data_IF_848757657846
#
_entry.id   IF_848757657846
#
_cell.length_a   1.000
_cell.length_b   1.000
_cell.length_c   1.000
_cell.angle_alpha   90.00
_cell.angle_beta   90.00
_cell.angle_gamma   90.00
#
_symmetry.space_group_name_H-M   'P 1'
#
loop_
_entity.id
_entity.type
_entity.pdbx_description
1 polymer ?
#
# COMPACT_ATOMS: atom_id res chain seq x y z
N UNK A 1 -17.25 -17.63 11.42
CA UNK A 1 -16.81 -18.16 9.91
C UNK A 1 -17.35 -17.11 9.08
N UNK A 2 -18.62 -17.02 8.82
CA UNK A 2 -19.50 -16.12 7.93
C UNK A 2 -18.85 -14.88 8.38
N UNK A 3 -18.82 -14.48 9.97
CA UNK A 3 -18.85 -12.74 10.06
C UNK A 3 -17.17 -12.37 9.61
N UNK A 4 -16.30 -13.68 9.69
CA UNK A 4 -14.90 -12.89 9.39
C UNK A 4 -14.77 -12.92 7.69
N UNK A 5 -15.50 -13.93 7.28
CA UNK A 5 -15.21 -13.22 5.75
C UNK A 5 -16.55 -12.37 5.29
N UNK A 6 -17.38 -11.44 5.61
CA UNK A 6 -18.09 -10.39 5.44
C UNK A 6 -16.84 -9.27 6.23
N UNK A 7 -16.28 -9.56 7.07
CA UNK A 7 -15.41 -8.49 7.68
C UNK A 7 -14.40 -8.57 6.98
N UNK A 8 -13.60 -9.44 6.33
CA UNK A 8 -11.99 -9.46 5.29
C UNK A 8 -12.93 -9.03 3.81
N UNK A 9 -13.91 -8.95 3.29
CA UNK A 9 -14.30 -8.26 2.33
C UNK A 9 -14.53 -6.84 1.96
N UNK A 10 -15.45 -6.47 3.67
CA UNK A 10 -15.28 -5.19 3.71
C UNK A 10 -14.31 -4.33 3.91
N UNK A 11 -12.90 -5.03 4.33
CA UNK A 11 -11.63 -4.33 4.79
C UNK A 11 -10.90 -4.18 3.51
N UNK A 12 -11.26 -5.45 2.39
CA UNK A 12 -10.49 -4.99 1.45
C UNK A 12 -11.09 -4.57 0.01
N UNK A 13 -12.33 -4.01 0.17
CA UNK A 13 -13.12 -2.70 -0.68
C UNK A 13 -12.87 -1.37 0.10
N UNK A 14 -12.32 -1.49 1.10
CA UNK A 14 -12.26 -0.12 2.19
C UNK A 14 -11.71 0.59 1.31
N UNK A 15 -12.43 2.09 0.98
CA UNK A 15 -12.04 3.23 0.06
C UNK A 15 -11.05 4.25 0.49
N UNK A 16 -11.22 3.71 2.09
CA UNK A 16 -9.50 4.68 2.58
C UNK A 16 -8.86 3.63 3.30
N UNK A 17 -7.95 2.68 3.37
CA UNK A 17 -7.39 1.80 3.73
C UNK A 17 -6.66 2.07 5.04
N UNK A 18 -6.72 1.49 5.94
CA UNK A 18 -5.56 2.38 7.12
C UNK A 18 -4.40 1.16 7.86
N UNK A 19 -3.63 1.34 8.07
CA UNK A 19 -2.25 0.48 9.07
C UNK A 19 -3.28 -1.14 9.35
N UNK A 20 -4.30 -0.74 10.11
CA UNK A 20 -5.59 -1.89 11.22
C UNK A 20 -6.01 -2.77 10.52
N UNK A 21 -6.12 -2.02 8.87
CA UNK A 21 -6.96 -2.55 7.67
C UNK A 21 -6.41 -4.04 7.56
N UNK A 22 -4.57 -3.41 6.85
CA UNK A 22 -4.20 -4.25 6.37
C UNK A 22 -3.08 -5.15 7.84
N UNK A 23 -3.11 -5.16 8.66
CA UNK A 23 -2.61 -5.66 9.55
C UNK A 23 -3.65 -6.80 10.22
N UNK A 24 -5.04 -6.40 9.82
CA UNK A 24 -6.33 -7.63 10.08
C UNK A 24 -6.64 -8.76 8.68
N UNK A 25 -5.82 -8.06 7.64
CA UNK A 25 -6.35 -8.82 6.54
C UNK A 25 -4.99 -9.79 6.83
N UNK A 26 -3.60 -9.35 6.97
CA UNK A 26 -2.27 -10.41 7.19
C UNK A 26 -2.86 -11.16 8.10
N UNK A 27 -3.28 -10.69 9.50
CA UNK A 27 -4.14 -11.73 10.90
C UNK A 27 -5.14 -12.92 10.32
N UNK A 28 -5.78 -12.82 8.99
CA UNK A 28 -6.66 -13.28 8.41
C UNK A 28 -6.22 -14.16 6.86
N UNK A 29 -5.01 -13.71 6.69
CA UNK A 29 -4.54 -14.85 5.50
C UNK A 29 -5.61 -14.31 4.32
N UNK A 30 -5.91 -12.81 4.50
CA UNK A 30 -6.86 -12.17 3.22
C UNK A 30 -5.95 -11.69 2.16
N UNK A 31 -4.39 -11.92 2.17
CA UNK A 31 -3.37 -11.08 0.91
C UNK A 31 -3.36 -12.38 0.16
N UNK A 32 -3.67 -12.17 -1.04
CA UNK A 32 -3.36 -13.51 -2.47
C UNK A 32 -1.22 -13.07 -2.29
N UNK A 33 -1.38 -12.17 -2.50
CA UNK A 33 0.20 -11.71 -3.25
C UNK A 33 1.14 -10.72 -2.63
N UNK A 34 1.90 -10.17 -2.20
CA UNK A 34 2.54 -8.92 -2.21
C UNK A 34 3.84 -8.80 -3.04
N UNK A 35 4.07 -8.15 -4.00
CA UNK A 35 5.15 -8.24 -4.74
C UNK A 35 6.45 -7.61 -4.14
N UNK A 36 7.72 -7.70 -5.25
CA UNK A 36 8.84 -7.04 -4.64
C UNK A 36 8.67 -5.68 -4.78
N UNK A 37 9.45 -4.77 -4.11
CA UNK A 37 9.62 -3.49 -4.13
C UNK A 37 10.36 -3.19 -5.67
N UNK A 38 9.05 -1.99 -6.53
CA UNK A 38 9.72 -1.53 -7.68
C UNK A 38 9.79 -0.35 -7.41
N UNK A 39 10.41 0.33 -8.54
CA UNK A 39 11.49 1.34 -8.56
C UNK A 39 10.31 2.38 -9.13
N UNK A 40 9.24 3.06 -9.07
CA UNK A 40 8.53 4.19 -9.11
C UNK A 40 9.78 5.12 -10.16
N UNK A 41 9.73 5.91 -11.28
CA UNK A 41 9.96 6.90 -12.10
C UNK A 41 9.35 7.73 -12.22
N UNK A 42 8.99 8.79 -11.07
CA UNK A 42 8.51 9.83 -10.68
C UNK A 42 9.34 10.97 -11.21
N UNK A 43 8.69 11.97 -11.87
CA UNK A 43 9.14 13.41 -11.96
C UNK A 43 9.74 14.43 -10.71
N UNK A 44 10.69 14.15 -9.94
CA UNK A 44 11.36 14.81 -8.72
C UNK A 44 11.75 13.72 -8.01
N UNK A 45 11.61 12.38 -8.01
CA UNK A 45 12.12 11.33 -7.15
C UNK A 45 12.75 10.65 -7.57
N UNK A 46 14.20 10.74 -7.76
CA UNK A 46 15.49 10.27 -8.76
C UNK A 46 15.88 8.80 -7.55
N UNK A 47 14.66 8.28 -8.04
CA UNK A 47 14.91 6.59 -7.61
C UNK A 47 14.87 6.49 -6.21
N UNK A 48 14.01 7.17 -5.21
CA UNK A 48 13.81 7.34 -3.99
C UNK A 48 12.50 6.45 -3.35
N UNK A 49 11.79 6.30 -4.73
CA UNK A 49 10.74 5.67 -4.45
C UNK A 49 10.36 4.70 -4.96
N UNK A 50 9.91 3.69 -4.01
CA UNK A 50 9.07 2.80 -4.63
C UNK A 50 8.29 2.33 -3.99
N UNK A 51 7.38 0.72 -4.99
CA UNK A 51 6.16 0.61 -5.07
C UNK A 51 5.67 -0.85 -4.49
N UNK A 52 5.25 -1.15 -3.53
CA UNK A 52 4.44 -2.57 -3.28
C UNK A 52 3.24 -3.30 -3.63
N UNK A 53 3.03 -3.84 -4.92
CA UNK A 53 1.67 -4.00 -4.57
C UNK A 53 1.27 -5.18 -3.81
N UNK A 54 0.07 -5.00 -3.19
CA UNK A 54 -0.79 -5.88 -2.78
C UNK A 54 -1.87 -6.46 -2.87
N UNK A 55 -1.86 -7.60 -3.59
CA UNK A 55 -3.30 -8.13 -4.03
C UNK A 55 -4.32 -9.35 -2.59
N UNK A 56 -5.19 -9.17 -3.02
CA UNK A 56 -6.31 -9.46 -2.10
C UNK A 56 -6.77 -10.81 -2.69
N UNK A 57 -6.79 -11.65 -1.52
CA UNK A 57 -7.51 -13.26 -1.88
C UNK A 57 -8.81 -12.54 -2.53
N UNK A 58 -9.60 -13.64 -3.57
CA UNK A 58 -10.75 -13.39 -3.83
C UNK A 58 -11.64 -13.00 -2.69
N UNK A 59 -12.64 -12.75 -2.53
CA UNK A 59 -14.30 -12.03 -1.74
C UNK A 59 -14.78 -13.70 -1.87
N UNK A 60 -15.58 -13.40 -0.75
CA UNK A 60 -16.85 -14.64 -0.79
C UNK A 60 -17.39 -14.96 -1.94
N UNK A 61 -17.94 -14.01 -2.87
CA UNK A 61 -18.73 -13.68 -3.94
C UNK A 61 -17.97 -14.25 -5.30
N UNK A 62 -16.68 -14.34 -4.38
CA UNK A 62 -15.47 -15.03 -6.22
C UNK A 62 -14.99 -14.06 -6.82
N UNK A 63 -15.27 -12.55 -6.48
CA UNK A 63 -14.75 -11.04 -6.56
C UNK A 63 -13.68 -10.93 -6.79
N UNK A 64 -12.31 -10.34 -7.12
CA UNK A 64 -11.41 -9.98 -7.08
C UNK A 64 -11.20 -8.46 -6.82
N UNK A 65 -10.84 -8.17 -5.64
CA UNK A 65 -10.73 -6.75 -5.69
C UNK A 65 -9.49 -6.18 -5.51
N UNK A 66 -10.03 -4.55 -5.78
CA UNK A 66 -8.59 -3.90 -6.50
C UNK A 66 -7.51 -4.24 -5.44
N UNK A 67 -6.31 -3.85 -6.04
CA UNK A 67 -4.89 -4.42 -5.23
C UNK A 67 -4.79 -2.95 -4.53
N UNK A 68 -4.08 -2.97 -3.49
CA UNK A 68 -2.97 -1.73 -2.90
C UNK A 68 -1.83 -1.62 -2.85
N UNK A 69 -1.95 -0.86 -2.83
CA UNK A 69 -0.12 0.02 -2.98
C UNK A 69 0.26 0.53 -1.81
N UNK A 70 1.81 -0.19 -1.66
CA UNK A 70 2.51 0.58 -0.49
C UNK A 70 3.57 1.51 -1.30
N UNK A 71 3.18 2.61 -0.92
CA UNK A 71 4.56 3.76 -1.47
C UNK A 71 5.53 4.06 -0.72
N UNK A 72 6.82 3.73 -0.66
CA UNK A 72 7.84 3.95 0.33
C UNK A 72 9.04 5.23 -0.24
N UNK A 73 9.14 5.68 0.79
CA UNK A 73 10.42 6.81 -0.01
C UNK A 73 11.50 6.62 0.98
N UNK A 74 12.11 7.21 0.41
CA UNK A 74 13.93 6.55 1.01
C UNK A 74 14.72 7.86 0.87
N UNK A 75 15.61 8.41 2.06
CA UNK A 75 16.54 9.46 2.09
C UNK A 75 17.17 9.69 0.56
N UNK A 76 17.86 8.32 0.61
CA UNK A 76 18.69 8.26 -0.58
C UNK A 76 18.46 7.49 -1.18
N UNK A 77 18.75 7.14 -2.98
CA UNK A 77 18.66 6.07 -4.20
C UNK A 77 18.83 4.82 -3.23
N UNK A 78 18.31 3.92 -3.58
CA UNK A 78 18.93 2.83 -3.48
C UNK A 78 18.19 1.64 -4.21
N UNK A 79 18.78 0.36 -4.26
CA UNK A 79 18.16 -0.99 -5.35
C UNK A 79 16.95 -1.10 -4.71
N UNK A 80 16.07 -1.90 -5.62
CA UNK A 80 14.72 -2.82 -5.23
C UNK A 80 14.87 -3.72 -4.12
N UNK A 81 16.59 -4.24 -4.20
CA UNK A 81 16.70 -5.74 -3.25
C UNK A 81 17.55 -4.84 -1.77
N UNK A 82 18.04 -3.63 -2.40
CA UNK A 82 18.90 -3.06 -0.89
C UNK A 82 17.96 -1.96 0.11
N UNK A 83 16.55 -1.83 -0.79
CA UNK A 83 15.65 -1.47 0.21
C UNK A 83 14.64 -2.05 1.22
N UNK A 84 14.87 -4.13 1.15
CA UNK A 84 14.47 -4.69 2.44
C UNK A 84 15.39 -4.20 3.30
N UNK A 85 16.72 -4.33 2.78
CA UNK A 85 18.04 -4.47 4.48
C UNK A 85 17.99 -3.21 4.83
N UNK A 86 17.04 -2.03 4.28
CA UNK A 86 17.18 -1.08 5.14
C UNK A 86 16.67 -0.34 6.41
N UNK A 87 17.05 -0.08 7.73
CA UNK A 87 16.63 0.29 8.75
C UNK A 87 15.15 1.22 8.68
N UNK A 88 13.69 0.87 9.10
CA UNK A 88 13.06 2.05 8.84
C UNK A 88 13.34 3.40 9.27
N UNK A 89 14.19 3.52 10.02
CA UNK A 89 14.78 4.90 10.37
C UNK A 89 14.96 5.67 8.88
N UNK A 90 15.92 5.13 8.03
CA UNK A 90 16.52 5.58 7.10
C UNK A 90 15.10 5.83 5.67
N UNK A 91 14.31 5.51 5.85
CA UNK A 91 12.70 5.73 5.48
C UNK A 91 11.84 7.11 5.97
N UNK A 92 12.16 7.76 4.84
CA UNK A 92 11.43 9.20 5.21
C UNK A 92 9.78 9.10 4.87
N UNK A 93 9.24 8.09 4.76
CA UNK A 93 7.60 7.81 4.68
C UNK A 93 7.67 6.39 4.15
N UNK A 94 6.30 6.01 4.73
CA UNK A 94 5.75 4.80 4.32
C UNK A 94 4.20 5.14 4.04
N UNK A 95 3.52 4.77 3.27
CA UNK A 95 1.46 5.11 2.87
C UNK A 95 1.54 4.46 2.19
N UNK A 96 0.28 3.64 2.75
CA UNK A 96 -0.34 2.62 2.03
C UNK A 96 -1.63 3.47 1.23
N UNK A 97 -2.22 3.40 0.19
CA UNK A 97 -2.93 3.59 -0.99
C UNK A 97 -4.04 2.90 -1.91
N UNK A 98 -5.03 2.83 -2.41
CA UNK A 98 -5.77 2.13 -3.42
C UNK A 98 -4.83 2.67 -4.92
N UNK A 99 -5.50 1.83 -5.52
CA UNK A 99 -5.35 1.82 -7.22
C UNK A 99 -5.86 2.97 -7.41
N UNK A 100 -7.12 3.52 -6.61
CA UNK A 100 -7.48 4.78 -7.51
C UNK A 100 -6.80 6.14 -6.99
N UNK A 101 -5.90 6.05 -5.88
CA UNK A 101 -5.28 7.28 -5.01
C UNK A 101 -3.39 7.07 -5.93
N UNK A 102 -3.19 5.64 -5.96
CA UNK A 102 -1.93 5.81 -6.31
C UNK A 102 -1.37 6.54 -7.37
N UNK A 103 -2.21 7.04 -8.71
CA UNK A 103 -2.27 8.01 -9.62
C UNK A 103 -2.40 9.71 -8.95
N UNK A 104 -2.65 9.70 -7.83
CA UNK A 104 -3.30 10.91 -7.30
C UNK A 104 -2.72 11.37 -6.09
N UNK A 105 -2.06 12.70 -6.52
CA UNK A 105 -0.89 13.52 -5.97
C UNK A 105 -1.57 15.14 -5.93
N UNK A 106 -0.94 16.33 -5.33
CA UNK A 106 -0.62 17.69 -5.07
C UNK A 106 -1.32 18.16 -6.45
N UNK A 107 -1.17 17.69 -7.46
CA UNK A 107 -1.94 18.59 -8.82
C UNK A 107 -3.07 17.94 -8.80
N UNK A 108 -3.41 16.47 -8.36
CA UNK A 108 -5.19 16.33 -8.46
C UNK A 108 -5.89 17.37 -7.68
N UNK A 109 -5.31 16.85 -6.24
CA UNK A 109 -5.89 17.57 -4.60
C UNK A 109 -6.28 19.71 -5.68
N UNK A 110 -4.94 19.98 -5.97
CA UNK A 110 -5.15 21.36 -6.62
C UNK A 110 -6.31 21.70 -7.81
N UNK A 111 -6.29 20.94 -8.43
CA UNK A 111 -7.29 20.44 -9.30
C UNK A 111 -8.68 20.48 -8.69
N UNK A 112 -9.05 19.57 -7.81
CA UNK A 112 -9.95 19.42 -7.22
C UNK A 112 -10.49 20.42 -6.20
N UNK A 113 -9.79 21.37 -5.50
CA UNK A 113 -10.03 22.60 -4.90
C UNK A 113 -9.83 23.80 -6.53
N UNK A 114 -9.74 23.47 -7.29
CA UNK A 114 -9.93 25.07 -7.94
C UNK A 114 -11.55 24.69 -8.72
N UNK A 115 -12.06 23.20 -8.69
CA UNK A 115 -12.92 22.89 -8.73
C UNK A 115 -14.42 23.07 -8.08
N UNK A 116 -13.91 23.49 -7.26
CA UNK A 116 -14.90 23.55 -5.61
C UNK A 116 -15.14 22.75 -4.92
N UNK A 117 -14.17 21.72 -5.10
CA UNK A 117 -14.12 20.22 -3.80
C UNK A 117 -12.89 20.90 -3.01
N UNK A 118 -13.12 21.93 -2.12
CA UNK A 118 -12.01 22.32 -1.21
C UNK A 118 -11.77 21.12 -0.08
N UNK A 119 -12.25 20.42 0.05
CA UNK A 119 -12.53 18.91 1.21
C UNK A 119 -11.32 17.61 0.29
N UNK A 120 -11.26 17.79 -0.97
CA UNK A 120 -10.67 16.86 -1.78
C UNK A 120 -8.91 16.44 -1.36
N UNK A 121 -9.03 15.32 -0.43
CA UNK A 121 -7.57 15.24 -0.33
C UNK A 121 -7.17 14.10 -0.40
N UNK A 122 -6.05 13.19 -1.06
CA UNK A 122 -5.23 12.07 -0.78
C UNK A 122 -5.25 11.39 0.00
N UNK A 123 -6.29 10.36 0.44
CA UNK A 123 -5.80 9.31 1.54
C UNK A 123 -4.61 8.30 1.44
N UNK A 124 -3.71 9.11 3.01
CA UNK A 124 -2.39 7.98 2.76
C UNK A 124 -2.13 8.29 4.45
N UNK A 125 -2.50 6.90 4.56
CA UNK A 125 -2.24 6.09 5.60
C UNK A 125 -0.74 5.50 6.63
N UNK A 126 -0.14 6.25 6.83
CA UNK A 126 1.01 5.71 7.36
C UNK A 126 1.04 4.34 7.75
N UNK A 127 2.69 3.46 7.25
CA UNK A 127 2.21 2.25 7.57
C UNK A 127 3.76 2.12 8.71
N UNK A 128 3.57 1.32 10.19
CA UNK A 128 4.78 1.69 10.81
C UNK A 128 5.51 0.33 10.54
N UNK A 129 6.82 0.56 11.23
CA UNK A 129 7.72 -0.50 11.06
C UNK A 129 7.67 -1.86 11.03
N UNK A 130 6.79 -2.52 12.11
CA UNK A 130 6.38 -3.73 12.67
C UNK A 130 5.52 -4.07 11.07
N UNK A 131 4.58 -3.32 11.00
CA UNK A 131 3.57 -4.02 9.61
C UNK A 131 4.67 -3.96 8.70
N UNK A 132 5.67 -3.14 8.22
CA UNK A 132 6.10 -3.26 7.33
C UNK A 132 7.07 -4.36 7.08
N UNK A 133 7.78 -4.62 8.23
CA UNK A 133 8.55 -5.96 8.37
C UNK A 133 7.60 -7.23 8.32
N UNK A 134 6.15 -7.24 8.36
CA UNK A 134 5.52 -8.22 8.37
C UNK A 134 4.94 -8.27 6.73
N UNK A 135 5.14 -7.38 6.21
CA UNK A 135 4.62 -7.65 4.98
C UNK A 135 5.92 -7.82 4.10
N UNK A 136 7.22 -7.69 4.31
CA UNK A 136 8.79 -8.55 4.50
C UNK A 136 8.51 -9.44 4.18
N UNK A 137 8.25 -10.32 5.40
CA UNK A 137 8.12 -11.95 5.52
C UNK A 137 6.94 -12.68 4.64
N UNK A 138 5.84 -11.63 4.17
CA UNK A 138 4.35 -12.38 3.48
C UNK A 138 5.06 -12.18 2.43
N UNK A 139 5.85 -10.97 1.70
CA UNK A 139 6.27 -11.19 0.43
C UNK A 139 7.43 -12.28 -0.16
N UNK A 140 8.22 -12.47 1.17
CA UNK A 140 8.95 -13.32 0.74
C UNK A 140 9.10 -15.20 0.53
N UNK A 141 7.68 -15.24 1.32
CA UNK A 141 6.94 -16.35 1.26
C UNK A 141 6.66 -17.12 0.42
N UNK A 142 6.78 -16.67 -1.13
CA UNK A 142 5.80 -16.56 -2.35
C UNK A 142 7.08 -17.46 -3.19
N UNK A 143 7.99 -17.42 -3.05
CA UNK A 143 9.00 -18.50 -3.77
C UNK A 143 9.21 -19.72 -3.01
N UNK A 144 7.86 -20.81 -3.24
CA UNK A 144 8.01 -21.52 -3.33
C UNK A 144 7.36 -22.79 -3.45
#
# INVERSE_FOLDING_TARGET
HDFERRQADALKTDPQPRAPHLERLLAMNGLARITAPNLLRSEGDRGRLFEVRIEHTPQSNGDNPAPWFVHIHTDKPVTPAGLRALHYKDLTAVHLKTAREVNLGARWEEMMHALGNTEAKVHRATIGSKLLGQLWAAGAGGQG
#
